data_IF_151277119643
#
_entry.id   IF_151277119643
#
_cell.length_a   1.000
_cell.length_b   1.000
_cell.length_c   1.000
_cell.angle_alpha   90.00
_cell.angle_beta   90.00
_cell.angle_gamma   90.00
#
_symmetry.space_group_name_H-M   'P 1'
#
loop_
_entity.id
_entity.type
_entity.pdbx_description
1 polymer ?
#
# COMPACT_ATOMS: atom_id res chain seq x y z
N UNK A 1 27.23 -2.49 15.68
CA UNK A 1 26.22 -1.92 15.91
C UNK A 1 25.79 -1.47 13.98
N UNK A 2 26.69 -1.01 13.91
CA UNK A 2 27.07 -0.65 12.18
C UNK A 2 26.55 -2.02 11.59
N UNK A 3 27.01 -2.97 12.00
CA UNK A 3 26.73 -4.80 11.12
C UNK A 3 25.20 -5.05 11.15
N UNK A 4 24.55 -4.71 11.86
CA UNK A 4 22.91 -5.00 12.18
C UNK A 4 22.59 -3.61 11.26
N UNK A 5 22.49 -2.83 11.46
CA UNK A 5 22.02 -1.77 10.43
C UNK A 5 22.15 -1.73 8.89
N UNK A 6 23.47 -2.26 8.61
CA UNK A 6 23.32 -3.33 7.30
C UNK A 6 23.31 -4.54 6.93
N UNK A 7 22.50 -4.78 7.72
CA UNK A 7 21.89 -6.04 7.77
C UNK A 7 20.29 -5.93 7.96
N UNK A 8 19.81 -4.81 8.16
CA UNK A 8 18.46 -4.44 8.44
C UNK A 8 17.38 -3.97 7.88
N UNK A 9 18.63 -2.91 7.10
CA UNK A 9 17.66 -2.07 5.98
C UNK A 9 17.23 -3.19 4.53
N UNK A 10 18.45 -3.79 3.81
CA UNK A 10 18.15 -4.53 3.47
C UNK A 10 17.13 -6.13 3.36
N UNK A 11 17.04 -6.31 4.50
CA UNK A 11 15.95 -7.02 4.58
C UNK A 11 14.42 -6.52 4.73
N UNK A 12 14.59 -5.68 5.40
CA UNK A 12 13.14 -4.19 5.46
C UNK A 12 12.86 -4.35 3.89
N UNK A 13 14.19 -3.92 2.83
CA UNK A 13 13.31 -3.51 1.54
C UNK A 13 13.38 -4.54 0.64
N UNK A 14 13.66 -5.98 1.14
CA UNK A 14 13.44 -7.11 0.61
C UNK A 14 11.82 -7.92 0.92
N UNK A 15 11.62 -7.56 2.26
CA UNK A 15 10.06 -7.67 2.53
C UNK A 15 9.16 -6.26 2.22
N UNK A 16 9.22 -5.05 1.59
CA UNK A 16 8.76 -4.36 1.63
C UNK A 16 8.06 -4.55 -0.06
N UNK A 17 9.50 -5.24 -1.19
CA UNK A 17 9.14 -5.77 -2.39
C UNK A 17 8.26 -6.47 -2.18
N UNK A 18 8.52 -7.95 -1.81
CA UNK A 18 7.85 -8.90 -1.79
C UNK A 18 6.35 -8.68 -1.49
N UNK A 19 5.79 -8.07 -0.07
CA UNK A 19 4.34 -6.85 0.07
C UNK A 19 4.24 -6.67 -0.92
N UNK A 20 4.57 -5.14 -2.09
CA UNK A 20 4.04 -5.22 -3.16
C UNK A 20 4.06 -5.64 -4.12
N UNK A 21 4.53 -7.20 -4.41
CA UNK A 21 4.35 -7.97 -5.97
C UNK A 21 2.94 -8.69 -5.32
N UNK A 22 2.83 -8.95 -4.04
CA UNK A 22 1.83 -9.98 -3.74
C UNK A 22 0.60 -9.22 -3.32
N UNK A 23 0.80 -7.84 -3.21
CA UNK A 23 -0.49 -7.32 -3.22
C UNK A 23 -0.68 -6.60 -4.73
N UNK A 24 -0.15 -6.24 -5.29
CA UNK A 24 -0.61 -6.42 -6.99
C UNK A 24 -1.20 -7.62 -7.18
N UNK A 25 -0.43 -8.57 -7.48
CA UNK A 25 -1.23 -9.95 -7.66
C UNK A 25 -2.59 -10.17 -6.67
N UNK A 26 -2.37 -9.62 -5.57
CA UNK A 26 -4.09 -9.95 -4.86
C UNK A 26 -5.11 -9.20 -5.98
N UNK A 27 -4.71 -7.85 -6.06
CA UNK A 27 -5.22 -6.50 -6.70
C UNK A 27 -5.92 -7.09 -7.91
N UNK A 28 -5.13 -7.88 -8.87
CA UNK A 28 -5.36 -8.84 -10.13
C UNK A 28 -6.45 -9.56 -10.00
N UNK A 29 -5.96 -10.40 -9.14
CA UNK A 29 -6.97 -12.05 -8.52
C UNK A 29 -8.54 -12.13 -8.36
N UNK A 30 -8.67 -10.88 -7.93
CA UNK A 30 -10.21 -10.87 -7.54
C UNK A 30 -11.07 -10.27 -9.16
N UNK A 31 -12.13 -10.75 -9.17
CA UNK A 31 -12.73 -10.24 -10.52
C UNK A 31 -13.68 -9.64 -10.26
N UNK A 32 -14.30 -8.63 -10.74
CA UNK A 32 -15.72 -7.76 -10.48
C UNK A 32 -16.90 -8.23 -10.27
N UNK A 33 -16.98 -9.80 -10.52
CA UNK A 33 -18.23 -10.44 -10.08
C UNK A 33 -18.56 -10.40 -8.34
N UNK A 34 -17.26 -10.24 -7.53
CA UNK A 34 -17.85 -9.99 -6.53
C UNK A 34 -18.21 -9.31 -5.75
N UNK A 35 -19.30 -9.27 -4.80
CA UNK A 35 -19.86 -7.92 -4.07
C UNK A 35 -18.50 -7.03 -3.69
N UNK A 36 -18.82 -5.73 -3.44
CA UNK A 36 -17.80 -4.96 -2.87
C UNK A 36 -16.11 -5.18 -3.04
N UNK A 37 -15.97 -5.76 -3.95
CA UNK A 37 -14.45 -6.01 -4.69
C UNK A 37 -13.64 -4.86 -4.88
N UNK A 38 -14.19 -3.56 -4.95
CA UNK A 38 -12.87 -2.68 -4.65
C UNK A 38 -12.99 -2.72 -3.31
N UNK A 39 -13.73 -2.57 -2.45
CA UNK A 39 -13.05 -2.34 -1.40
C UNK A 39 -12.10 -3.08 -0.61
N UNK A 40 -12.61 -4.53 -1.27
CA UNK A 40 -11.29 -5.40 -0.90
C UNK A 40 -9.95 -4.97 -1.61
N UNK A 41 -10.36 -4.38 -2.73
CA UNK A 41 -8.97 -4.38 -3.30
C UNK A 41 -8.46 -3.00 -2.85
N UNK A 42 -9.05 -1.99 -2.36
CA UNK A 42 -8.61 -0.93 -1.82
C UNK A 42 -7.69 -1.42 -0.57
N UNK A 43 -8.56 -2.14 0.45
CA UNK A 43 -7.61 -2.84 1.33
C UNK A 43 -6.27 -3.54 1.29
N UNK A 44 -6.39 -4.25 0.02
CA UNK A 44 -5.16 -4.68 -0.81
C UNK A 44 -4.01 -3.59 -0.94
N UNK A 45 -4.63 -2.67 -1.39
CA UNK A 45 -3.63 -1.94 -2.34
C UNK A 45 -2.93 -0.84 -0.72
N UNK A 46 -3.65 -0.68 0.47
CA UNK A 46 -3.20 -0.12 1.71
C UNK A 46 -1.92 -0.89 1.84
N UNK A 47 -1.89 -2.17 2.20
CA UNK A 47 -1.15 -3.23 1.30
C UNK A 47 0.95 -2.57 1.27
N UNK A 48 0.46 -2.17 -0.27
CA UNK A 48 1.56 -1.67 -0.92
C UNK A 48 2.42 -0.32 -0.45
N UNK A 49 0.86 0.29 -0.51
CA UNK A 49 1.07 1.85 0.84
C UNK A 49 1.82 1.69 1.94
N UNK A 50 2.05 0.87 2.77
CA UNK A 50 2.64 0.96 3.93
C UNK A 50 3.85 -0.09 3.37
N UNK A 51 4.24 -1.17 2.43
CA UNK A 51 5.22 -1.54 2.20
C UNK A 51 6.04 -0.85 2.02
N UNK A 52 5.74 0.93 0.68
CA UNK A 52 6.46 1.43 0.10
C UNK A 52 6.53 2.59 1.39
N UNK A 53 5.77 3.20 2.36
CA UNK A 53 6.22 3.90 3.26
C UNK A 53 7.43 3.42 4.11
N UNK A 54 7.60 2.32 4.61
CA UNK A 54 8.80 1.46 5.10
C UNK A 54 9.85 1.18 4.39
N UNK A 55 9.87 1.28 3.24
CA UNK A 55 10.75 1.37 2.49
C UNK A 55 11.23 2.90 2.40
N UNK A 56 10.54 3.81 2.07
CA UNK A 56 10.87 5.25 2.10
C UNK A 56 11.40 5.41 3.65
N UNK A 57 11.11 5.17 4.02
CA UNK A 57 11.99 5.26 6.34
C UNK A 57 13.31 4.51 5.73
N UNK A 58 13.27 3.57 5.50
CA UNK A 58 14.86 2.76 5.43
C UNK A 58 15.92 2.93 4.29
N UNK A 59 15.09 4.40 3.38
CA UNK A 59 15.71 5.30 2.19
C UNK A 59 16.83 6.16 3.06
N UNK A 60 15.51 6.89 4.15
CA UNK A 60 16.29 7.97 4.70
C UNK A 60 15.37 9.16 3.95
N UNK A 61 14.23 8.86 3.57
CA UNK A 61 13.09 9.58 3.05
C UNK A 61 11.71 10.59 4.20
N UNK A 62 11.52 10.73 5.28
CA UNK A 62 11.01 10.51 6.25
C UNK A 62 9.96 11.74 6.16
N UNK A 63 10.08 12.55 5.55
CA UNK A 63 8.96 13.57 5.22
C UNK A 63 8.44 12.85 4.04
N UNK A 64 8.57 12.24 2.82
CA UNK A 64 7.92 11.72 2.01
C UNK A 64 7.03 10.73 2.60
N UNK A 65 7.58 9.84 3.21
CA UNK A 65 6.81 8.54 4.15
C UNK A 65 5.89 9.17 5.10
N UNK A 66 6.06 10.50 5.55
CA UNK A 66 5.16 10.87 6.74
C UNK A 66 3.73 11.86 5.37
N UNK A 67 4.41 11.62 4.42
CA UNK A 67 3.30 12.68 3.62
C UNK A 67 2.40 11.36 2.74
N UNK A 68 2.96 10.32 2.03
CA UNK A 68 2.23 9.15 1.89
C UNK A 68 1.38 8.31 3.05
N UNK A 69 2.10 8.24 4.28
CA UNK A 69 0.95 8.08 5.50
C UNK A 69 -0.12 8.67 6.10
N UNK A 70 0.02 10.08 5.47
CA UNK A 70 -1.17 10.99 5.69
C UNK A 70 -2.31 10.69 4.25
N UNK A 71 -1.85 10.74 3.52
CA UNK A 71 -2.68 10.93 2.13
C UNK A 71 -3.19 9.77 1.77
N UNK A 72 -2.70 8.82 2.19
CA UNK A 72 -3.25 7.30 1.77
C UNK A 72 -4.17 6.63 2.35
N UNK A 73 -4.66 7.19 3.03
CA UNK A 73 -5.91 7.01 4.21
C UNK A 73 -7.22 8.09 3.21
N UNK A 74 -7.10 9.54 3.07
CA UNK A 74 -7.44 10.21 2.14
C UNK A 74 -7.81 9.54 0.72
N UNK A 75 -6.90 8.52 -0.11
CA UNK A 75 -7.35 8.74 -1.22
C UNK A 75 -7.68 7.35 -1.05
N UNK A 76 -7.89 6.50 -0.16
CA UNK A 76 -8.46 5.35 -0.33
C UNK A 76 -9.98 5.44 -0.01
N UNK A 77 -9.96 6.25 0.95
CA UNK A 77 -11.77 7.11 1.32
C UNK A 77 -12.35 8.02 0.14
N UNK A 78 -11.37 8.64 -0.61
CA UNK A 78 -12.17 9.62 -1.94
C UNK A 78 -12.36 8.30 -2.81
N UNK A 79 -11.40 7.52 -3.26
CA UNK A 79 -11.88 6.17 -4.03
C UNK A 79 -13.36 5.63 -3.83
N UNK A 80 -13.19 4.64 -2.74
CA UNK A 80 -14.35 4.14 -2.12
C UNK A 80 -15.63 4.69 -2.16
N UNK A 81 -15.62 6.15 -1.50
CA UNK A 81 -16.84 7.02 -2.03
C UNK A 81 -16.81 7.76 -2.97
N UNK A 82 -16.14 7.95 -4.16
CA UNK A 82 -16.89 7.96 -5.62
C UNK A 82 -17.33 6.60 -6.29
N UNK A 83 -17.08 5.62 -5.99
CA UNK A 83 -17.18 4.10 -6.29
C UNK A 83 -18.78 3.84 -5.51
N UNK A 84 -19.13 4.22 -4.61
CA UNK A 84 -20.15 4.12 -3.67
C UNK A 84 -21.27 5.02 -4.32
N UNK A 85 -21.02 6.23 -4.46
CA UNK A 85 -21.71 7.43 -5.15
C UNK A 85 -21.82 7.62 -6.53
N UNK A 86 -20.89 7.04 -7.25
CA UNK A 86 -20.45 7.50 -8.59
C UNK A 86 -21.45 6.03 -9.45
N UNK A 87 -21.75 4.84 -8.56
CA UNK A 87 -22.55 4.16 -8.87
C UNK A 87 -24.11 4.82 -8.75
N UNK A 88 -24.42 6.00 -9.35
CA UNK A 88 -25.32 6.77 -9.59
C UNK A 88 -26.55 5.85 -10.57
N UNK A 89 -27.87 5.52 -10.47
CA UNK A 89 -29.03 5.54 -11.55
C UNK A 89 -28.76 4.91 -12.81
#
# INVERSE_FOLDING_TARGET
>A
MMDLIIIIRPVILLASSILIILAAVGILRFKDDIERVLYARIHILGIADVACILALLVLGEPLLALTYFVLVPFVSHAIANAHYHGEGD
#
